data_IF_878745520439
#
_entry.id   IF_878745520439
#
_cell.length_a   1.000
_cell.length_b   1.000
_cell.length_c   1.000
_cell.angle_alpha   90.00
_cell.angle_beta   90.00
_cell.angle_gamma   90.00
#
_symmetry.space_group_name_H-M   'P 1'
#
loop_
_entity.id
_entity.type
_entity.pdbx_description
1 polymer ?
#
# COMPACT_ATOMS: atom_id res chain seq x y z
N UNK A 1 -11.17 26.39 9.68
CA UNK A 1 -12.32 26.46 9.28
C UNK A 1 -11.86 26.94 7.37
N UNK A 2 -12.65 25.91 6.70
CA UNK A 2 -12.79 26.70 5.50
C UNK A 2 -13.88 26.19 5.01
N UNK A 3 -14.60 26.68 5.18
CA UNK A 3 -16.41 26.53 4.54
C UNK A 3 -16.00 26.87 2.59
N UNK A 4 -15.85 25.91 1.98
CA UNK A 4 -16.31 26.24 0.38
C UNK A 4 -17.51 25.23 0.08
N UNK A 5 -18.82 25.19 0.72
CA UNK A 5 -19.54 24.88 -0.34
C UNK A 5 -19.69 25.90 -1.26
N UNK A 6 -19.54 25.76 -2.39
CA UNK A 6 -19.21 26.37 -4.02
C UNK A 6 -19.90 25.19 -4.43
N UNK A 7 -21.86 25.64 -4.23
CA UNK A 7 -22.15 24.82 -5.18
C UNK A 7 -21.90 25.38 -7.10
N UNK A 8 -21.29 24.51 -7.19
CA UNK A 8 -21.69 24.89 -8.83
C UNK A 8 -22.33 24.84 -9.64
N UNK A 9 -23.37 25.05 -10.84
CA UNK A 9 -24.05 24.54 -11.99
C UNK A 9 -23.41 23.83 -12.94
N UNK A 10 -24.24 23.10 -12.99
CA UNK A 10 -24.27 21.59 -13.17
C UNK A 10 -23.83 22.25 -15.16
N UNK A 11 -23.93 22.71 -15.53
CA UNK A 11 -24.29 23.94 -16.96
C UNK A 11 -22.72 24.14 -16.54
N UNK A 12 -21.94 24.80 -15.68
CA UNK A 12 -20.99 25.32 -15.70
C UNK A 12 -19.82 24.61 -15.18
N UNK A 13 -19.93 23.01 -15.12
CA UNK A 13 -19.21 22.04 -14.65
C UNK A 13 -17.77 22.20 -16.24
N UNK A 14 -18.68 21.97 -17.27
CA UNK A 14 -18.04 21.79 -18.25
C UNK A 14 -16.81 22.07 -18.74
N UNK A 15 -17.32 24.06 -18.75
CA UNK A 15 -15.91 24.64 -18.65
C UNK A 15 -15.15 24.87 -17.81
N UNK A 16 -15.55 24.86 -16.46
CA UNK A 16 -14.72 24.57 -15.63
C UNK A 16 -13.58 23.56 -15.72
N UNK A 17 -13.96 22.35 -16.08
CA UNK A 17 -12.98 21.57 -16.47
C UNK A 17 -12.16 21.37 -17.76
N UNK A 18 -12.97 22.17 -18.80
CA UNK A 18 -12.00 22.45 -20.02
C UNK A 18 -10.83 23.30 -19.72
N UNK A 19 -11.12 24.53 -18.77
CA UNK A 19 -10.20 25.52 -18.52
C UNK A 19 -8.77 25.21 -17.39
N UNK A 20 -8.67 23.81 -17.29
CA UNK A 20 -7.39 23.33 -16.81
C UNK A 20 -6.92 21.82 -17.20
N UNK A 21 -5.85 22.27 -17.05
CA UNK A 21 -5.13 20.61 -16.90
C UNK A 21 -4.41 19.55 -16.39
N UNK A 22 -6.08 19.27 -16.00
CA UNK A 22 -6.54 18.06 -14.95
C UNK A 22 -5.26 16.70 -15.06
N UNK A 23 -4.87 16.52 -16.46
CA UNK A 23 -4.04 14.93 -16.67
C UNK A 23 -2.51 15.64 -16.32
N UNK A 24 -2.39 16.24 -16.56
CA UNK A 24 -0.74 16.78 -15.95
C UNK A 24 -0.72 17.18 -14.47
N UNK A 25 -1.84 17.73 -13.81
CA UNK A 25 -1.86 17.81 -11.93
C UNK A 25 -1.82 16.22 -11.65
N UNK A 26 -2.91 15.49 -12.53
CA UNK A 26 -2.76 14.07 -12.52
C UNK A 26 -1.50 12.55 -12.34
N UNK A 27 -1.09 13.71 -13.34
CA UNK A 27 0.39 13.15 -13.58
C UNK A 27 1.50 13.21 -12.40
N UNK A 28 1.55 14.54 -12.18
CA UNK A 28 2.42 15.09 -11.11
C UNK A 28 2.29 14.76 -9.77
N UNK A 29 1.14 14.20 -9.62
CA UNK A 29 0.68 13.52 -8.07
C UNK A 29 0.84 11.79 -8.46
N UNK A 30 0.69 10.80 -9.37
CA UNK A 30 0.81 10.06 -9.79
C UNK A 30 2.38 9.52 -9.53
N UNK A 31 3.47 10.61 -9.92
CA UNK A 31 5.15 10.53 -9.83
C UNK A 31 5.31 10.56 -8.51
N UNK A 32 4.79 11.38 -7.41
CA UNK A 32 4.90 11.42 -6.37
C UNK A 32 4.49 10.16 -5.39
N UNK A 33 3.81 9.72 -5.21
CA UNK A 33 2.98 8.65 -5.24
C UNK A 33 3.79 7.28 -5.26
N UNK A 34 4.51 7.51 -6.51
CA UNK A 34 5.43 6.29 -6.70
C UNK A 34 6.40 6.38 -6.39
N UNK A 35 7.02 7.69 -6.04
CA UNK A 35 8.21 8.03 -5.24
C UNK A 35 8.20 7.79 -3.90
N UNK A 36 7.33 8.10 -3.28
CA UNK A 36 6.71 7.40 -1.47
C UNK A 36 6.73 6.15 -1.78
N UNK A 37 6.16 5.23 -2.32
CA UNK A 37 6.18 3.97 -2.49
C UNK A 37 7.46 3.60 -2.91
N UNK A 38 8.32 4.06 -3.61
CA UNK A 38 9.81 3.38 -3.81
C UNK A 38 10.95 4.11 -2.68
N UNK A 39 10.53 4.80 -1.69
CA UNK A 39 10.87 5.58 -0.62
C UNK A 39 10.53 4.13 0.95
N UNK A 40 9.53 4.17 0.96
CA UNK A 40 9.00 3.01 1.60
C UNK A 40 9.81 1.58 1.28
N UNK A 41 9.29 1.57 0.24
CA UNK A 41 10.23 -0.15 -0.02
C UNK A 41 11.57 -0.37 0.58
N UNK A 42 12.64 0.85 0.12
CA UNK A 42 13.81 1.07 0.89
C UNK A 42 14.05 1.29 2.34
N UNK A 43 13.31 1.95 2.46
CA UNK A 43 13.01 1.95 4.50
C UNK A 43 12.95 0.90 5.04
N UNK A 44 11.99 -0.35 4.21
CA UNK A 44 11.55 -1.17 4.85
C UNK A 44 12.75 -2.10 4.65
N UNK A 45 13.10 -2.29 3.82
CA UNK A 45 14.24 -2.93 3.63
C UNK A 45 15.40 -2.74 4.27
N UNK A 46 15.89 -1.61 4.20
CA UNK A 46 16.58 -0.96 5.73
C UNK A 46 16.54 -1.33 6.71
N UNK A 47 15.56 -0.95 7.58
CA UNK A 47 14.90 -1.82 8.79
C UNK A 47 14.96 -3.31 8.91
N UNK A 48 15.11 -3.83 7.86
CA UNK A 48 15.13 -5.68 8.03
C UNK A 48 16.32 -5.94 8.06
N UNK A 49 17.30 -5.67 7.79
CA UNK A 49 18.84 -4.98 7.15
C UNK A 49 19.37 -4.94 8.97
N UNK A 50 18.78 -3.52 9.14
CA UNK A 50 19.33 -2.94 10.48
C UNK A 50 19.21 -4.24 11.74
N UNK A 51 17.82 -4.45 11.73
CA UNK A 51 17.28 -5.58 12.96
C UNK A 51 18.53 -6.35 12.63
N UNK A 52 18.53 -7.01 11.35
CA UNK A 52 19.70 -8.32 11.37
C UNK A 52 20.76 -8.49 11.77
N UNK A 53 21.45 -7.20 11.05
CA UNK A 53 22.80 -6.79 11.28
C UNK A 53 23.23 -6.24 13.28
N UNK A 54 22.02 -5.63 13.93
CA UNK A 54 22.44 -5.40 15.25
C UNK A 54 22.76 -6.28 16.06
N UNK A 55 22.37 -7.60 15.81
CA UNK A 55 22.60 -8.80 16.54
C UNK A 55 24.18 -9.21 16.17
N UNK A 56 24.76 -8.48 14.93
CA UNK A 56 26.40 -8.85 14.86
C UNK A 56 27.21 -7.47 15.03
N UNK A 57 26.35 -6.52 15.88
CA UNK A 57 27.22 -5.67 15.93
C UNK A 57 28.68 -5.42 15.98
N UNK A 58 29.15 -6.64 17.32
CA UNK A 58 30.27 -6.40 18.05
C UNK A 58 31.48 -7.31 17.09
N UNK A 59 31.13 -7.65 16.05
CA UNK A 59 32.02 -8.68 14.78
C UNK A 59 32.72 -7.67 14.44
N UNK A 60 34.11 -7.15 14.14
CA UNK A 60 34.91 -6.21 13.99
C UNK A 60 35.50 -6.87 12.57
N UNK A 61 34.82 -7.23 11.64
CA UNK A 61 35.16 -8.51 10.82
C UNK A 61 34.09 -7.72 9.18
N UNK A 62 35.08 -6.95 8.21
CA UNK A 62 34.35 -6.66 7.30
C UNK A 62 33.65 -7.79 6.38
N UNK A 63 32.39 -7.25 6.08
CA UNK A 63 31.71 -8.73 5.35
C UNK A 63 32.30 -9.29 3.69
N UNK A 64 33.23 -8.43 3.37
CA UNK A 64 33.51 -8.84 2.35
C UNK A 64 34.53 -9.86 2.48
N UNK A 65 35.06 -10.03 3.70
CA UNK A 65 36.21 -11.22 4.08
C UNK A 65 35.30 -12.32 4.75
N UNK A 66 34.34 -12.40 5.41
CA UNK A 66 33.16 -13.48 5.19
C UNK A 66 33.15 -14.27 4.29
N UNK A 67 33.07 -13.82 2.97
CA UNK A 67 32.69 -15.04 2.11
C UNK A 67 34.08 -16.12 1.97
N UNK A 68 35.01 -15.96 2.86
CA UNK A 68 35.99 -16.77 2.43
C UNK A 68 36.99 -16.68 1.54
N UNK A 69 37.80 -18.08 1.17
CA UNK A 69 38.54 -17.85 -0.15
C UNK A 69 38.32 -19.23 -0.98
N UNK A 70 39.62 -19.17 -2.15
CA UNK A 70 38.96 -20.40 -2.72
C UNK A 70 38.96 -21.60 -1.65
N UNK A 71 39.98 -21.44 -0.50
CA UNK A 71 40.28 -23.25 -0.02
C UNK A 71 39.74 -22.85 1.59
N UNK A 72 39.30 -21.64 1.94
CA UNK A 72 38.39 -21.45 3.17
C UNK A 72 36.92 -21.45 2.67
N UNK A 73 36.69 -21.66 3.86
CA UNK A 73 34.98 -21.71 4.12
C UNK A 73 34.98 -20.84 5.45
N UNK A 74 34.25 -19.58 5.68
CA UNK A 74 33.39 -19.07 7.03
C UNK A 74 31.99 -19.23 7.19
N UNK A 75 31.48 -19.87 8.12
CA UNK A 75 30.30 -20.09 8.56
C UNK A 75 30.30 -19.33 10.12
N UNK A 76 29.00 -18.01 9.76
CA UNK A 76 28.57 -17.43 11.20
C UNK A 76 27.25 -17.81 11.30
N UNK A 77 26.63 -17.95 12.77
CA UNK A 77 25.42 -18.24 13.18
C UNK A 77 25.29 -18.21 14.43
N UNK A 78 24.59 -18.85 14.91
CA UNK A 78 23.60 -19.35 16.64
C UNK A 78 23.77 -20.89 17.11
N UNK A 79 24.43 -21.15 18.29
CA UNK A 79 23.90 -22.29 18.65
C UNK A 79 23.15 -22.34 19.97
N UNK A 80 22.44 -23.07 20.37
CA UNK A 80 21.67 -23.41 21.69
C UNK A 80 22.83 -23.12 22.38
N UNK A 81 23.05 -22.52 23.56
CA UNK A 81 24.17 -22.34 24.51
C UNK A 81 24.28 -23.78 25.46
N UNK A 82 23.19 -24.73 25.60
CA UNK A 82 23.37 -25.89 26.12
C UNK A 82 24.35 -26.64 25.46
N UNK A 83 24.19 -26.69 24.02
CA UNK A 83 24.19 -27.71 22.79
C UNK A 83 26.15 -27.76 22.45
N UNK A 84 26.28 -25.77 22.95
CA UNK A 84 27.81 -25.44 22.21
C UNK A 84 28.85 -27.03 22.37
N UNK A 85 29.25 -26.67 23.87
CA UNK A 85 30.09 -27.89 24.05
C UNK A 85 30.10 -29.22 23.18
N UNK A 86 29.18 -29.51 23.35
CA UNK A 86 29.12 -30.85 22.19
C UNK A 86 29.09 -30.50 20.91
N UNK A 87 28.47 -29.82 20.45
CA UNK A 87 28.66 -28.84 18.72
C UNK A 87 30.54 -29.37 18.57
N UNK A 88 30.67 -28.42 19.37
CA UNK A 88 32.57 -27.93 19.33
C UNK A 88 33.06 -29.50 19.71
N UNK A 89 33.68 -30.09 20.23
CA UNK A 89 33.76 -30.93 20.30
C UNK A 89 33.31 -32.36 19.36
N UNK A 90 32.12 -32.41 18.84
CA UNK A 90 32.36 -32.98 17.54
C UNK A 90 32.76 -32.52 15.90
N UNK A 91 32.83 -31.05 16.24
CA UNK A 91 33.65 -30.19 14.70
C UNK A 91 35.00 -30.45 15.32
N UNK A 92 35.50 -30.41 16.29
CA UNK A 92 37.25 -30.46 16.55
C UNK A 92 37.66 -31.91 15.95
N UNK A 93 36.70 -32.76 16.25
CA UNK A 93 37.20 -34.30 15.98
C UNK A 93 37.24 -34.66 14.13
N UNK A 94 36.50 -33.94 13.63
CA UNK A 94 36.99 -33.65 11.74
C UNK A 94 37.82 -33.37 11.43
N UNK A 95 39.04 -32.75 12.00
CA UNK A 95 39.53 -32.33 11.43
C UNK A 95 40.69 -31.32 12.21
N UNK A 96 41.57 -30.98 11.57
CA UNK A 96 42.57 -30.21 12.95
C UNK A 96 42.70 -28.31 12.33
N UNK A 97 42.47 -28.30 10.48
CA UNK A 97 42.43 -27.20 10.04
C UNK A 97 41.06 -26.51 10.36
N UNK A 98 40.54 -26.26 11.64
CA UNK A 98 39.30 -25.60 11.89
C UNK A 98 39.39 -24.69 12.95
N UNK A 99 39.40 -23.31 12.72
CA UNK A 99 39.11 -22.33 13.79
C UNK A 99 37.72 -21.91 13.96
N UNK A 100 37.74 -22.02 15.73
CA UNK A 100 35.88 -21.68 16.02
C UNK A 100 36.27 -20.31 17.32
N UNK A 101 35.97 -19.52 16.52
CA UNK A 101 35.68 -17.89 17.55
C UNK A 101 34.62 -18.27 17.95
N UNK A 102 33.95 -17.80 19.42
CA UNK A 102 33.43 -17.54 20.12
C UNK A 102 33.20 -16.07 20.15
N UNK A 103 31.68 -15.13 19.52
CA UNK A 103 31.66 -14.17 19.10
C UNK A 103 30.81 -13.61 21.17
N UNK A 104 30.17 -14.09 21.03
CA UNK A 104 29.11 -13.48 22.19
C UNK A 104 28.47 -14.99 22.67
N UNK A 105 27.91 -14.91 24.39
CA UNK A 105 27.39 -15.77 24.47
C UNK A 105 26.20 -15.11 25.36
N UNK A 106 24.98 -15.51 24.99
CA UNK A 106 23.66 -15.56 26.10
C UNK A 106 23.40 -16.62 26.93
N UNK A 107 22.50 -16.46 27.89
CA UNK A 107 21.99 -17.36 28.59
C UNK A 107 20.84 -18.24 27.46
N UNK A 108 20.42 -18.34 26.31
CA UNK A 108 19.72 -18.69 25.21
C UNK A 108 20.54 -19.45 23.94
N UNK A 109 21.40 -18.76 23.66
CA UNK A 109 22.30 -18.89 22.34
C UNK A 109 23.42 -18.22 22.60
N UNK A 110 24.87 -18.86 21.59
CA UNK A 110 26.01 -18.60 21.56
C UNK A 110 26.43 -18.52 20.16
N UNK A 111 26.67 -17.24 20.15
CA UNK A 111 26.97 -16.77 18.39
C UNK A 111 28.89 -17.25 18.41
N UNK A 112 28.49 -18.26 16.77
CA UNK A 112 30.12 -18.81 16.89
C UNK A 112 30.62 -18.35 15.73
N UNK A 113 31.35 -17.64 15.08
CA UNK A 113 31.99 -18.12 13.89
C UNK A 113 33.17 -19.47 13.56
N UNK A 114 32.96 -20.17 12.44
CA UNK A 114 33.88 -21.54 12.14
C UNK A 114 34.54 -20.80 11.01
N UNK A 115 35.79 -20.60 10.88
CA UNK A 115 36.32 -20.92 9.98
C UNK A 115 37.04 -22.46 9.47
N UNK A 116 37.05 -22.93 8.38
CA UNK A 116 37.68 -24.31 7.98
C UNK A 116 37.90 -24.48 6.25
N UNK A 117 38.98 -25.34 6.01
CA UNK A 117 38.80 -25.64 5.12
C UNK A 117 37.89 -25.94 4.11
N UNK A 118 37.93 -25.79 2.90
CA UNK A 118 36.19 -25.89 1.84
C UNK A 118 35.86 -27.29 1.72
N UNK A 119 36.85 -28.36 1.78
CA UNK A 119 37.00 -29.79 2.53
C UNK A 119 35.81 -30.23 3.18
N UNK A 120 36.00 -29.47 4.07
CA UNK A 120 35.38 -30.07 5.98
C UNK A 120 33.78 -29.18 5.67
N UNK A 121 33.71 -28.58 5.17
CA UNK A 121 32.26 -27.53 4.90
C UNK A 121 31.10 -28.75 4.95
N UNK A 122 30.83 -29.58 4.60
CA UNK A 122 29.43 -30.64 4.07
C UNK A 122 29.67 -31.13 5.52
N UNK A 123 30.80 -31.45 6.01
CA UNK A 123 31.13 -32.31 7.69
C UNK A 123 30.37 -31.44 8.36
N UNK A 124 31.07 -30.42 8.45
CA UNK A 124 30.59 -28.73 9.45
C UNK A 124 28.85 -29.25 9.52
N UNK A 125 28.98 -28.65 8.34
CA UNK A 125 27.54 -28.48 8.39
C UNK A 125 25.99 -29.85 8.87
N UNK A 126 26.58 -31.00 8.51
CA UNK A 126 25.68 -31.48 8.84
C UNK A 126 26.16 -32.18 10.61
N UNK A 127 27.24 -31.66 11.07
CA UNK A 127 27.37 -31.08 12.91
C UNK A 127 26.80 -30.19 13.10
N UNK A 128 26.76 -29.02 12.53
CA UNK A 128 26.02 -27.42 13.00
C UNK A 128 24.45 -28.04 12.73
N UNK A 129 23.44 -28.59 11.48
CA UNK A 129 22.20 -29.14 11.60
C UNK A 129 21.68 -30.03 12.88
N UNK A 130 22.72 -30.99 13.20
CA UNK A 130 22.16 -31.70 13.97
C UNK A 130 21.83 -31.32 15.43
N UNK A 131 22.86 -30.06 16.12
CA UNK A 131 22.67 -29.18 17.17
C UNK A 131 21.65 -27.96 16.64
N UNK A 132 20.96 -27.72 15.72
CA UNK A 132 19.89 -26.72 15.37
C UNK A 132 20.71 -25.46 15.60
N UNK A 133 21.99 -25.39 14.90
CA UNK A 133 22.39 -24.45 14.31
C UNK A 133 21.64 -23.39 13.25
N UNK A 134 21.59 -21.66 13.65
CA UNK A 134 21.01 -21.40 12.77
C UNK A 134 21.93 -20.39 12.24
N UNK A 135 21.78 -20.75 10.85
CA UNK A 135 22.86 -19.65 9.87
C UNK A 135 22.60 -18.33 9.65
N UNK A 136 23.44 -17.41 9.81
CA UNK A 136 23.41 -16.05 9.71
C UNK A 136 23.98 -15.56 8.16
N UNK A 137 23.49 -15.00 7.56
CA UNK A 137 24.21 -14.49 5.81
C UNK A 137 24.46 -13.19 6.05
N UNK A 138 25.34 -12.78 6.12
CA UNK A 138 25.64 -11.03 5.75
C UNK A 138 24.98 -10.44 4.04
N UNK A 139 24.42 -9.37 4.21
CA UNK A 139 23.91 -8.71 2.87
C UNK A 139 25.31 -8.61 2.36
N UNK A 140 25.56 -9.60 0.70
CA UNK A 140 26.34 -8.99 0.25
C UNK A 140 26.21 -7.88 -0.61
N UNK A 141 25.53 -7.12 -0.64
CA UNK A 141 25.68 -5.60 -0.93
C UNK A 141 26.68 -4.63 -0.10
N UNK A 142 26.99 -4.97 0.97
CA UNK A 142 27.94 -4.34 1.87
C UNK A 142 28.68 -4.97 1.82
N UNK A 143 29.93 -4.02 2.33
CA UNK A 143 31.61 -4.50 1.86
C UNK A 143 32.09 -4.37 3.24
N UNK A 144 32.06 -3.37 4.28
CA UNK A 144 32.56 -2.78 5.67
C UNK A 144 31.79 -3.95 6.57
N UNK A 145 32.09 -2.91 8.06
CA UNK A 145 32.40 -3.90 9.51
C UNK A 145 30.85 -3.84 9.70
N UNK A 146 29.91 -4.76 10.09
CA UNK A 146 28.41 -4.56 10.95
C UNK A 146 28.24 -3.15 11.08
N UNK A 147 29.35 -2.87 11.72
CA UNK A 147 28.82 -1.23 12.60
C UNK A 147 29.38 -0.08 11.63
N UNK A 148 30.10 0.07 11.08
CA UNK A 148 29.59 0.95 9.47
C UNK A 148 28.68 0.75 8.78
N UNK A 149 28.10 -0.38 8.45
CA UNK A 149 26.68 -0.50 7.63
C UNK A 149 26.12 -0.09 8.31
N UNK A 150 25.69 -0.42 9.77
CA UNK A 150 24.05 0.40 10.68
C UNK A 150 24.71 2.54 10.73
N UNK A 151 25.75 2.41 11.05
CA UNK A 151 26.15 3.81 10.67
C UNK A 151 25.70 4.48 9.47
N UNK A 152 26.01 3.80 7.91
CA UNK A 152 25.82 4.33 6.29
C UNK A 152 23.98 3.75 6.48
N UNK A 153 23.19 2.75 6.93
CA UNK A 153 21.69 2.26 6.95
C UNK A 153 21.25 3.62 7.62
N UNK A 154 21.65 3.76 8.72
CA UNK A 154 21.43 5.32 10.15
C UNK A 154 20.77 6.48 8.90
N UNK A 155 22.43 6.85 8.33
CA UNK A 155 22.42 7.75 7.20
C UNK A 155 21.28 8.17 6.12
N UNK A 156 20.96 6.69 5.51
CA UNK A 156 19.96 6.25 4.65
C UNK A 156 18.59 6.75 4.98
N UNK A 157 18.35 6.15 6.08
CA UNK A 157 17.23 5.94 6.78
C UNK A 157 16.72 7.51 6.86
N UNK A 158 17.69 8.79 7.77
CA UNK A 158 17.22 10.05 7.85
C UNK A 158 17.28 10.81 6.72
N UNK A 159 17.71 10.15 5.32
CA UNK A 159 17.93 10.91 4.46
C UNK A 159 16.81 10.77 3.13
N UNK A 160 15.91 9.06 3.38
CA UNK A 160 14.45 8.99 3.33
C UNK A 160 13.70 10.00 3.87
N UNK A 161 13.91 10.30 5.32
CA UNK A 161 12.89 10.89 5.85
C UNK A 161 12.83 12.54 5.72
N UNK A 162 14.37 12.93 5.44
CA UNK A 162 14.03 14.15 4.57
C UNK A 162 13.36 14.50 3.48
N UNK A 163 13.63 13.43 2.46
CA UNK A 163 13.15 13.79 1.11
C UNK A 163 11.73 12.90 1.53
N UNK A 164 11.26 12.22 2.28
CA UNK A 164 9.70 12.06 2.36
C UNK A 164 8.91 13.29 3.06
N UNK A 165 9.90 14.45 3.82
CA UNK A 165 9.53 15.78 4.29
C UNK A 165 9.36 16.56 2.95
N UNK A 166 9.93 16.67 1.81
CA UNK A 166 10.43 17.43 0.59
C UNK A 166 8.88 17.36 0.15
N UNK A 167 8.73 15.85 -0.63
CA UNK A 167 7.35 14.99 -1.16
C UNK A 167 6.09 15.36 -0.19
N UNK A 168 6.04 15.53 0.60
CA UNK A 168 4.90 15.76 1.31
C UNK A 168 4.48 17.50 1.52
N UNK A 169 5.77 18.05 1.21
CA UNK A 169 5.56 19.13 1.35
C UNK A 169 5.07 20.12 -0.25
N UNK A 170 5.55 19.33 -1.75
CA UNK A 170 5.29 19.44 -2.58
C UNK A 170 4.00 18.87 -2.68
N UNK A 171 3.31 17.77 -2.19
CA UNK A 171 1.87 17.33 -2.22
C UNK A 171 1.05 18.43 -1.45
N UNK A 172 1.24 18.88 -0.55
CA UNK A 172 0.36 20.26 0.08
C UNK A 172 0.32 21.22 -0.74
N UNK A 173 1.86 21.83 -1.55
CA UNK A 173 1.64 22.36 -2.72
C UNK A 173 0.50 22.29 -3.75
N UNK A 174 0.71 21.78 -4.48
CA UNK A 174 -0.23 20.98 -5.36
C UNK A 174 -1.87 21.00 -5.11
N UNK A 175 -1.69 20.05 -3.71
CA UNK A 175 -3.55 20.19 -2.92
C UNK A 175 -3.89 21.38 -3.03
N UNK A 176 -3.65 22.33 -2.46
CA UNK A 176 -3.83 24.58 -2.39
C UNK A 176 -3.92 24.89 -3.23
N UNK A 177 -3.12 24.65 -4.41
CA UNK A 177 -3.05 24.69 -5.87
C UNK A 177 -3.67 24.69 -6.79
N UNK A 178 -4.65 23.26 -6.73
CA UNK A 178 -5.35 22.65 -7.54
C UNK A 178 -6.73 22.42 -6.84
N UNK A 179 -7.31 22.77 -6.45
CA UNK A 179 -8.99 22.86 -5.53
C UNK A 179 -9.60 22.68 -7.11
N UNK A 180 -9.09 23.12 -8.11
CA UNK A 180 -10.15 22.52 -9.50
C UNK A 180 -10.16 21.24 -9.88
N UNK A 181 -9.60 20.26 -8.72
CA UNK A 181 -9.86 18.60 -9.19
C UNK A 181 -11.31 18.07 -8.77
N UNK A 182 -11.68 19.10 -8.05
CA UNK A 182 -13.32 18.53 -6.90
C UNK A 182 -14.23 18.83 -8.11
N UNK A 183 -14.67 20.12 -8.83
CA UNK A 183 -15.52 20.76 -9.91
C UNK A 183 -15.27 19.66 -11.12
N UNK A 184 -14.09 18.86 -11.32
CA UNK A 184 -13.42 18.22 -11.97
C UNK A 184 -14.07 16.77 -11.86
N UNK A 185 -13.87 16.07 -10.63
CA UNK A 185 -14.57 14.89 -10.09
C UNK A 185 -15.92 14.48 -10.07
N UNK A 186 -16.30 16.29 -10.24
CA UNK A 186 -18.22 16.02 -10.00
C UNK A 186 -18.53 15.93 -11.33
N UNK A 187 -17.85 16.88 -12.20
CA UNK A 187 -17.92 16.47 -13.91
C UNK A 187 -17.54 15.27 -14.48
N UNK A 188 -16.91 14.91 -14.53
CA UNK A 188 -16.43 13.02 -14.22
C UNK A 188 -17.37 12.05 -13.79
N UNK A 189 -17.30 12.30 -12.69
CA UNK A 189 -18.73 11.22 -11.80
C UNK A 189 -20.49 11.58 -12.56
N UNK A 190 -20.62 12.54 -12.87
CA UNK A 190 -21.83 12.79 -13.81
C UNK A 190 -21.58 12.11 -14.93
N UNK A 191 -20.75 12.14 -15.66
CA UNK A 191 -20.38 11.36 -16.59
C UNK A 191 -20.24 10.21 -16.82
N UNK A 192 -19.57 9.48 -16.00
CA UNK A 192 -19.72 8.13 -15.66
C UNK A 192 -21.16 7.66 -15.65
N UNK A 193 -21.84 8.63 -14.12
CA UNK A 193 -23.12 7.80 -13.97
C UNK A 193 -24.61 8.43 -15.07
N UNK A 194 -24.03 8.58 -16.08
CA UNK A 194 -24.83 8.80 -17.11
C UNK A 194 -24.73 7.45 -18.34
N UNK A 195 -23.11 7.32 -18.15
CA UNK A 195 -22.98 5.71 -19.12
C UNK A 195 -23.77 4.55 -18.34
N UNK A 196 -23.18 4.99 -17.27
CA UNK A 196 -23.71 3.61 -16.38
C UNK A 196 -25.06 3.45 -16.20
N UNK A 197 -25.63 4.67 -16.73
CA UNK A 197 -27.58 4.21 -16.77
C UNK A 197 -28.01 3.90 -18.12
N UNK A 198 -27.14 3.90 -19.29
CA UNK A 198 -26.70 3.67 -19.83
C UNK A 198 -27.53 1.79 -20.32
N UNK A 199 -26.74 1.38 -19.48
CA UNK A 199 -26.61 -0.56 -19.43
C UNK A 199 -28.52 -0.73 -19.29
N UNK A 200 -29.29 0.56 -18.27
CA UNK A 200 -30.49 0.41 -17.91
C UNK A 200 -31.39 0.66 -19.06
N UNK A 201 -31.20 1.16 -19.69
CA UNK A 201 -31.56 1.81 -20.92
C UNK A 201 -32.07 0.84 -22.35
N UNK A 202 -33.26 0.68 -22.29
CA UNK A 202 -33.68 -0.31 -23.42
C UNK A 202 -33.88 0.74 -24.47
N UNK A 203 -32.87 0.50 -25.62
CA UNK A 203 -32.76 1.34 -27.05
C UNK A 203 -32.98 0.41 -28.18
N UNK A 204 -33.40 1.15 -29.27
CA UNK A 204 -33.55 0.46 -30.77
C UNK A 204 -32.93 1.57 -31.38
N UNK A 205 -32.26 1.76 -33.28
CA UNK A 205 -31.84 2.38 -33.78
C UNK A 205 -32.77 4.09 -33.64
N UNK A 206 -34.44 3.83 -33.24
CA UNK A 206 -35.00 5.04 -33.59
C UNK A 206 -35.60 5.69 -32.24
N UNK A 207 -35.93 4.50 -31.32
CA UNK A 207 -36.09 4.46 -29.71
C UNK A 207 -35.72 4.25 -28.60
N UNK A 208 -35.48 5.31 -27.71
CA UNK A 208 -35.42 4.89 -26.57
C UNK A 208 -36.51 5.03 -25.52
N UNK A 209 -36.39 3.93 -24.78
CA UNK A 209 -37.45 3.71 -23.75
C UNK A 209 -36.41 3.42 -22.37
N UNK A 210 -37.38 4.78 -21.36
CA UNK A 210 -36.95 4.50 -20.10
C UNK A 210 -38.53 4.33 -19.27
N UNK A 211 -38.27 3.40 -18.36
CA UNK A 211 -39.00 3.14 -17.10
C UNK A 211 -38.65 3.41 -15.94
N UNK A 212 -39.52 3.85 -14.92
CA UNK A 212 -38.91 3.89 -13.24
C UNK A 212 -40.17 4.33 -12.82
N UNK A 213 -39.87 4.69 -11.04
CA UNK A 213 -40.92 5.05 -10.39
C UNK A 213 -40.96 6.73 -10.77
N UNK A 214 -42.06 7.09 -9.95
CA UNK A 214 -42.41 8.77 -9.38
C UNK A 214 -43.43 8.56 -8.70
N UNK A 215 -43.44 9.77 -7.82
CA UNK A 215 -44.40 10.39 -6.46
C UNK A 215 -45.44 10.94 -7.46
N UNK A 216 -46.74 10.30 -7.12
CA UNK A 216 -47.92 10.51 -7.82
C UNK A 216 -47.59 12.24 -7.83
N UNK A 217 -47.58 12.95 -6.74
CA UNK A 217 -47.55 14.37 -6.81
C UNK A 217 -46.29 15.35 -7.64
N UNK A 218 -45.56 14.72 -8.36
CA UNK A 218 -44.52 15.23 -8.91
C UNK A 218 -44.86 14.90 -10.65
N UNK A 219 -45.86 13.99 -10.99
CA UNK A 219 -46.22 13.72 -12.21
C UNK A 219 -46.27 14.79 -13.24
N UNK A 220 -47.44 15.82 -12.92
CA UNK A 220 -47.83 17.26 -13.45
C UNK A 220 -46.69 17.85 -14.10
N UNK A 221 -45.62 18.19 -12.81
CA UNK A 221 -44.13 18.89 -12.59
C UNK A 221 -43.06 18.00 -13.86
N UNK A 222 -42.99 16.42 -14.04
CA UNK A 222 -42.68 15.86 -15.04
C UNK A 222 -42.74 16.36 -16.16
N UNK A 223 -44.33 16.07 -16.38
CA UNK A 223 -44.78 16.11 -17.84
C UNK A 223 -44.44 17.37 -18.70
N UNK A 224 -44.62 18.21 -17.52
CA UNK A 224 -44.44 19.90 -18.01
C UNK A 224 -43.23 19.97 -18.33
N UNK A 225 -42.39 19.57 -17.74
CA UNK A 225 -40.73 19.23 -17.61
C UNK A 225 -40.35 18.98 -19.37
N UNK A 226 -40.55 17.63 -19.49
CA UNK A 226 -40.64 17.20 -20.63
C UNK A 226 -41.21 17.35 -21.91
N UNK A 227 -42.37 17.64 -21.90
CA UNK A 227 -42.84 18.23 -23.29
C UNK A 227 -42.72 19.18 -23.60
N UNK A 228 -42.18 19.83 -22.41
CA UNK A 228 -41.74 21.96 -23.23
C UNK A 228 -40.76 21.23 -23.70
N UNK A 229 -39.63 20.11 -23.77
CA UNK A 229 -38.34 20.10 -23.78
C UNK A 229 -38.31 19.28 -24.95
N UNK A 230 -39.14 17.96 -25.41
CA UNK A 230 -39.21 17.52 -26.20
C UNK A 230 -40.50 17.52 -27.27
N UNK A 231 -40.40 17.23 -28.51
CA UNK A 231 -41.74 17.35 -29.54
C UNK A 231 -42.05 15.98 -29.76
N UNK A 232 -40.91 14.65 -29.65
CA UNK A 232 -41.33 13.36 -30.39
C UNK A 232 -41.36 12.61 -28.78
N UNK A 233 -42.18 12.58 -27.65
CA UNK A 233 -41.38 12.31 -26.63
C UNK A 233 -43.53 11.60 -25.94
N UNK A 234 -43.31 9.89 -25.58
CA UNK A 234 -44.83 9.70 -24.86
C UNK A 234 -44.29 9.34 -24.08
N UNK A 235 -45.44 9.70 -22.98
CA UNK A 235 -45.07 9.28 -21.58
C UNK A 235 -46.56 7.93 -20.98
N UNK A 236 -46.28 6.96 -20.52
CA UNK A 236 -47.53 6.32 -20.25
C UNK A 236 -47.32 6.25 -18.90
N UNK A 237 -48.12 6.48 -17.68
CA UNK A 237 -48.26 6.04 -16.52
C UNK A 237 -49.29 4.55 -16.14
N UNK A 238 -48.82 4.09 -15.34
CA UNK A 238 -49.51 2.88 -14.80
C UNK A 238 -49.53 3.44 -13.05
N UNK A 239 -50.02 3.07 -12.51
CA UNK A 239 -50.44 2.27 -11.18
C UNK A 239 -49.49 1.13 -10.48
N UNK A 240 -48.82 1.18 -9.84
CA UNK A 240 -48.34 -0.10 -8.98
C UNK A 240 -49.23 -0.87 -8.79
N UNK A 241 -48.77 -2.51 -9.23
CA UNK A 241 -49.45 -4.08 -9.07
C UNK A 241 -48.68 -4.17 -7.73
N UNK A 242 -49.38 -5.16 -7.30
CA UNK A 242 -49.10 -6.03 -5.69
C UNK A 242 -47.79 -6.51 -5.84
N UNK A 243 -47.35 -6.77 -7.29
CA UNK A 243 -46.52 -7.93 -7.60
C UNK A 243 -44.90 -7.25 -8.26
N UNK A 244 -45.09 -5.81 -8.14
CA UNK A 244 -44.29 -4.66 -8.46
C UNK A 244 -42.99 -4.72 -7.02
N UNK A 245 -41.96 -4.44 -7.51
CA UNK A 245 -40.60 -4.16 -6.70
C UNK A 245 -40.92 -2.39 -6.52
N UNK A 246 -41.71 -1.95 -5.66
CA UNK A 246 -42.25 -0.83 -5.27
C UNK A 246 -40.85 0.15 -4.51
N UNK A 247 -40.37 1.08 -4.81
CA UNK A 247 -38.94 1.72 -4.06
C UNK A 247 -40.40 2.78 -2.75
N UNK A 248 -39.52 2.37 -1.62
CA UNK A 248 -40.07 3.52 -0.67
C UNK A 248 -39.57 4.42 -0.55
N UNK A 249 -40.85 5.47 -0.70
CA UNK A 249 -40.27 6.62 -0.52
C UNK A 249 -40.49 7.43 0.80
N UNK A 250 -40.03 7.67 1.70
CA UNK A 250 -40.18 8.76 2.75
C UNK A 250 -40.20 10.25 2.52
N UNK A 251 -40.99 10.72 3.35
CA UNK A 251 -41.06 12.15 3.29
C UNK A 251 -41.58 12.55 4.66
N UNK A 252 -40.46 12.56 6.06
CA UNK A 252 -40.92 13.13 7.41
C UNK A 252 -40.68 14.56 7.14
N UNK A 253 -40.67 15.23 8.07
CA UNK A 253 -41.38 16.70 8.63
C UNK A 253 -39.59 16.51 8.94
N UNK A 254 -39.15 17.77 9.55
CA UNK A 254 -37.67 18.33 9.74
C UNK A 254 -37.43 17.74 11.27
N UNK A 255 -38.86 17.60 11.99
CA UNK A 255 -38.42 17.01 13.45
C UNK A 255 -38.25 15.53 13.30
N UNK A 256 -38.59 15.18 12.71
CA UNK A 256 -38.60 13.16 12.18
C UNK A 256 -37.42 12.85 11.66
N UNK A 257 -37.51 13.48 10.57
CA UNK A 257 -36.09 13.24 9.45
C UNK A 257 -34.78 12.78 9.74
N UNK A 258 -34.40 13.50 11.33
CA UNK A 258 -33.22 12.63 12.07
C UNK A 258 -33.40 11.35 12.22
N UNK A 259 -34.42 10.72 12.58
CA UNK A 259 -34.94 9.28 13.12
C UNK A 259 -34.67 8.57 11.67
N UNK A 260 -34.87 8.94 10.45
CA UNK A 260 -35.16 8.39 9.30
C UNK A 260 -33.71 7.43 9.23
N UNK A 261 -32.37 7.43 9.28
CA UNK A 261 -31.73 6.89 9.10
C UNK A 261 -31.45 5.70 10.26
N UNK A 262 -32.08 5.37 11.20
CA UNK A 262 -31.99 4.51 12.23
C UNK A 262 -33.36 3.68 11.32
N UNK A 263 -34.49 4.27 11.07
CA UNK A 263 -36.02 3.06 10.24
C UNK A 263 -35.23 2.65 8.92
N UNK A 264 -34.21 2.88 8.00
CA UNK A 264 -33.38 2.87 6.89
C UNK A 264 -32.64 1.83 7.08
N UNK A 265 -32.00 1.27 8.66
CA UNK A 265 -31.35 0.43 8.98
C UNK A 265 -31.76 -0.88 9.24
N UNK A 266 -33.01 -0.80 9.49
CA UNK A 266 -34.03 -1.66 10.19
C UNK A 266 -35.09 -2.60 8.42
N UNK A 267 -34.98 -1.75 7.48
CA UNK A 267 -36.31 -2.09 6.29
C UNK A 267 -37.49 -1.71 6.51
#
# INVERSE_FOLDING_TARGET
LVTYDRVYDYKKLPSLFFQYDHKKIYESCKELDVDLKNLKNRENHLKNLQENLEEWEELDIKVEDLEGTKNTKIIIGTIPSKDFISCLEEIIKIGKEIEIIKITEDKKQCKVMILSISEYYISINKVLNKYNFDSFKFPLEYRETPKNILEEISGELKNIEEKRGIIFKAGKKLYRENLSLYPAFDYLSILKNKKDIEKYIKQTEKVIIIEGWILKKELDRLKNILYKKFKELEIVFSNPKESDDIPVALKNNRFVEPFESVTELYG
#
